data_IF_423433120812
#
_entry.id   IF_423433120812
#
_cell.length_a   1.000
_cell.length_b   1.000
_cell.length_c   1.000
_cell.angle_alpha   90.00
_cell.angle_beta   90.00
_cell.angle_gamma   90.00
#
_symmetry.space_group_name_H-M   'P 1'
#
loop_
_entity.id
_entity.type
_entity.pdbx_description
1 polymer ?
#
# COMPACT_ATOMS: atom_id res chain seq x y z
N UNK A 1 8.32 18.30 9.54
CA UNK A 1 8.73 16.72 9.53
C UNK A 1 7.41 15.99 8.95
N UNK A 2 8.31 14.98 7.85
CA UNK A 2 7.18 13.83 7.44
C UNK A 2 7.86 12.59 7.62
N UNK A 3 6.91 11.58 7.67
CA UNK A 3 6.87 10.15 7.63
C UNK A 3 6.40 9.24 6.89
N UNK A 4 7.37 7.97 6.40
CA UNK A 4 6.85 6.89 5.33
C UNK A 4 6.86 5.92 6.79
N UNK A 5 5.56 4.99 6.65
CA UNK A 5 5.71 3.66 7.26
C UNK A 5 4.50 3.07 6.70
N UNK A 6 4.83 1.93 6.36
CA UNK A 6 4.08 0.82 5.80
C UNK A 6 3.34 -0.17 7.00
N UNK A 7 2.07 -0.31 7.38
CA UNK A 7 1.59 -0.87 8.12
C UNK A 7 1.58 -2.38 8.33
N UNK A 8 1.80 -3.34 7.49
CA UNK A 8 1.94 -4.42 7.23
C UNK A 8 0.60 -5.14 6.97
N UNK A 9 0.06 -5.78 5.88
CA UNK A 9 -0.64 -7.00 5.78
C UNK A 9 -0.93 -7.93 7.57
N UNK A 10 -0.31 -7.97 7.74
CA UNK A 10 0.29 -9.04 8.61
C UNK A 10 0.32 -10.74 8.20
N UNK A 11 0.51 -10.59 7.33
CA UNK A 11 0.69 -11.63 6.41
C UNK A 11 1.42 -11.78 5.19
N UNK A 12 2.04 -12.94 4.81
CA UNK A 12 2.96 -13.33 3.78
C UNK A 12 1.75 -13.53 2.36
N UNK A 13 1.54 -12.79 1.47
CA UNK A 13 0.45 -13.07 0.64
C UNK A 13 1.36 -13.50 -0.77
N UNK A 14 2.55 -13.90 -1.11
CA UNK A 14 3.43 -14.80 -1.82
C UNK A 14 3.36 -15.73 -1.39
N UNK A 15 3.33 -16.69 -0.23
CA UNK A 15 3.47 -17.91 0.22
C UNK A 15 1.55 -18.43 0.00
N UNK A 16 0.35 -17.25 0.71
CA UNK A 16 -0.35 -17.25 0.53
C UNK A 16 -1.15 -17.71 -1.25
N UNK A 17 -0.75 -16.82 -2.16
CA UNK A 17 -0.80 -17.27 -3.93
C UNK A 17 -0.15 -19.06 -4.00
N UNK A 18 1.02 -19.50 -3.44
CA UNK A 18 0.97 -20.54 -3.80
C UNK A 18 0.05 -21.66 -3.26
N UNK A 19 -0.89 -21.40 -2.74
CA UNK A 19 -1.88 -22.59 -1.77
C UNK A 19 -3.18 -22.40 -2.91
N UNK A 20 -3.33 -21.39 -3.96
CA UNK A 20 -3.91 -21.42 -5.25
C UNK A 20 -4.24 -22.94 -5.37
N UNK A 21 -5.23 -23.48 -6.37
CA UNK A 21 -6.92 -23.05 -6.62
C UNK A 21 -7.59 -23.13 -4.93
N UNK A 22 -6.10 -23.64 -4.03
CA UNK A 22 -6.99 -24.08 -2.48
C UNK A 22 -7.35 -22.37 -1.80
N UNK A 23 -8.22 -22.06 -2.30
CA UNK A 23 -8.33 -20.72 -1.31
C UNK A 23 -8.58 -20.64 0.48
N UNK A 24 -9.78 -21.76 0.30
CA UNK A 24 -9.64 -21.69 2.09
C UNK A 24 -8.48 -21.76 2.63
N UNK A 25 -7.35 -22.97 1.99
CA UNK A 25 -5.90 -22.83 2.55
C UNK A 25 -4.74 -21.18 3.08
N UNK A 26 -5.48 -20.96 1.81
CA UNK A 26 -4.89 -20.05 1.38
C UNK A 26 -5.49 -18.59 2.52
N UNK A 27 -6.68 -18.88 2.84
CA UNK A 27 -7.26 -17.59 4.18
C UNK A 27 -7.08 -18.07 4.96
N UNK A 28 -7.08 -19.08 5.65
CA UNK A 28 -6.59 -19.65 7.24
C UNK A 28 -4.98 -19.31 7.43
N UNK A 29 -4.21 -19.57 6.07
CA UNK A 29 -2.84 -19.59 6.04
C UNK A 29 -2.53 -17.80 6.72
N UNK A 30 -3.31 -16.94 5.63
CA UNK A 30 -3.05 -15.50 6.17
C UNK A 30 -3.67 -14.99 7.67
N UNK A 31 -4.65 -15.45 7.38
CA UNK A 31 -5.56 -15.16 8.96
C UNK A 31 -4.82 -15.63 10.32
N UNK A 32 -4.05 -16.65 10.26
CA UNK A 32 -3.26 -17.73 11.41
C UNK A 32 -2.00 -16.70 11.63
N UNK A 33 -1.40 -15.89 10.33
CA UNK A 33 -0.36 -14.94 10.34
C UNK A 33 -0.47 -13.63 11.19
N UNK A 34 -1.79 -13.31 10.62
CA UNK A 34 -1.99 -11.85 10.70
C UNK A 34 -2.46 -12.12 12.75
N UNK A 35 -2.74 -12.99 13.23
CA UNK A 35 -3.52 -13.51 14.64
C UNK A 35 -1.92 -13.33 15.28
N UNK A 36 -1.27 -14.53 14.91
CA UNK A 36 0.32 -14.27 15.73
C UNK A 36 0.63 -13.31 15.56
N UNK A 37 1.07 -12.13 14.51
CA UNK A 37 1.80 -11.29 14.44
C UNK A 37 1.14 -9.86 15.51
N UNK A 38 0.03 -10.18 15.91
CA UNK A 38 -0.65 -9.83 16.81
C UNK A 38 -0.48 -8.51 16.73
N UNK A 39 -1.52 -7.38 16.00
CA UNK A 39 -1.44 -5.91 15.39
C UNK A 39 -1.57 -5.53 17.03
N UNK A 40 -2.16 -5.69 18.23
CA UNK A 40 -2.11 -4.84 19.31
C UNK A 40 -0.77 -4.60 20.19
N UNK A 41 0.01 -5.63 19.84
CA UNK A 41 1.72 -5.38 19.50
C UNK A 41 2.56 -4.35 19.03
N UNK A 42 2.40 -4.70 17.88
CA UNK A 42 2.57 -3.88 16.67
C UNK A 42 2.39 -2.61 16.81
N UNK A 43 1.32 -2.00 16.90
CA UNK A 43 0.34 -0.91 16.92
C UNK A 43 1.37 0.08 18.27
N UNK A 44 2.12 -0.76 19.34
CA UNK A 44 2.62 0.48 20.38
C UNK A 44 3.94 0.69 20.23
N UNK A 45 4.74 -0.21 19.11
CA UNK A 45 5.50 -0.19 18.62
C UNK A 45 5.46 1.06 18.01
N UNK A 46 4.42 1.14 16.91
CA UNK A 46 4.10 1.81 15.73
C UNK A 46 3.69 3.57 16.30
N UNK A 47 3.34 3.76 17.03
CA UNK A 47 2.87 4.77 18.58
C UNK A 47 4.10 5.17 18.69
N UNK A 48 4.85 4.77 19.51
CA UNK A 48 6.27 5.16 19.87
C UNK A 48 6.94 5.62 18.51
N UNK A 49 6.99 5.12 17.62
CA UNK A 49 8.15 5.53 16.71
C UNK A 49 7.45 7.04 16.04
N UNK A 50 5.91 7.14 16.28
CA UNK A 50 5.14 8.54 15.27
C UNK A 50 5.61 9.57 16.79
N UNK A 51 4.79 9.30 18.07
CA UNK A 51 5.43 10.04 19.02
C UNK A 51 6.88 10.30 19.20
N UNK A 52 7.87 9.56 18.93
CA UNK A 52 9.21 9.68 19.36
C UNK A 52 9.42 11.08 17.69
N UNK A 53 8.94 10.74 16.91
CA UNK A 53 9.37 11.21 15.49
C UNK A 53 8.53 13.05 15.37
N UNK A 54 7.22 12.64 15.88
CA UNK A 54 6.13 13.47 15.89
C UNK A 54 6.18 14.02 14.59
N UNK A 55 5.84 13.26 13.21
CA UNK A 55 6.07 14.12 11.95
C UNK A 55 4.69 15.09 11.92
N UNK A 56 4.54 15.66 11.33
CA UNK A 56 3.54 16.81 10.64
C UNK A 56 2.34 16.13 10.00
N UNK A 57 3.21 15.26 8.85
CA UNK A 57 2.12 14.19 7.96
C UNK A 57 2.70 12.75 8.01
N UNK A 58 1.81 11.68 7.86
CA UNK A 58 2.49 10.40 7.61
C UNK A 58 1.90 9.97 5.88
N UNK A 59 2.47 9.83 5.16
CA UNK A 59 1.86 8.83 4.06
C UNK A 59 1.80 7.35 5.00
N UNK A 60 0.98 6.84 4.97
CA UNK A 60 0.64 4.84 5.32
C UNK A 60 0.34 4.72 4.60
N UNK A 61 1.21 3.34 4.31
CA UNK A 61 0.71 2.00 3.14
C UNK A 61 0.07 0.87 3.94
N UNK A 62 -0.41 0.34 3.11
CA UNK A 62 -0.85 -0.85 3.45
C UNK A 62 -2.25 -0.74 5.13
N UNK A 63 -2.53 0.46 4.92
CA UNK A 63 -4.12 1.11 5.44
C UNK A 63 -5.13 -0.15 5.34
N UNK A 64 -4.80 -1.76 6.33
CA UNK A 64 -5.41 -2.76 6.12
C UNK A 64 -6.93 -2.89 6.93
N UNK A 65 -8.06 -3.02 6.50
CA UNK A 65 -8.92 -3.81 6.95
C UNK A 65 -9.27 -5.26 6.72
N UNK A 66 -9.38 -6.03 8.00
CA UNK A 66 -10.07 -7.29 7.53
C UNK A 66 -11.08 -7.39 8.55
N UNK A 67 -11.81 -7.97 7.27
CA UNK A 67 -13.67 -8.27 7.73
C UNK A 67 -14.14 -9.84 7.91
N UNK A 68 -15.06 -10.29 8.49
CA UNK A 68 -15.60 -11.33 7.98
C UNK A 68 -17.01 -11.11 8.15
N UNK A 69 -17.66 -12.44 7.52
CA UNK A 69 -19.20 -13.10 7.38
C UNK A 69 -19.71 -13.82 7.94
N UNK A 70 -19.89 -14.02 9.16
CA UNK A 70 -20.50 -15.26 9.79
C UNK A 70 -21.42 -16.29 8.91
N UNK A 71 -22.16 -15.53 8.05
CA UNK A 71 -23.13 -16.63 7.12
C UNK A 71 -23.03 -15.20 5.24
N UNK A 72 -23.64 -16.07 4.16
CA UNK A 72 -23.66 -15.05 2.96
C UNK A 72 -24.57 -14.24 2.80
N UNK A 73 -25.45 -14.00 3.93
CA UNK A 73 -26.21 -12.94 4.09
C UNK A 73 -26.16 -12.43 5.56
N UNK A 74 -25.30 -12.47 6.62
CA UNK A 74 -25.03 -11.11 7.42
C UNK A 74 -24.09 -10.18 6.39
N UNK A 75 -24.28 -9.52 7.69
CA UNK A 75 -23.36 -7.86 7.28
C UNK A 75 -21.78 -8.36 7.40
N UNK A 76 -21.03 -7.46 6.90
CA UNK A 76 -19.56 -7.56 6.78
C UNK A 76 -18.99 -6.89 8.42
N UNK A 77 -18.63 -7.42 9.08
CA UNK A 77 -17.74 -6.96 10.32
C UNK A 77 -16.12 -6.55 10.37
N UNK A 78 -16.18 -5.47 10.11
CA UNK A 78 -14.54 -5.38 10.71
C UNK A 78 -14.08 -6.07 12.00
N UNK A 79 -13.22 -6.88 12.05
CA UNK A 79 -12.21 -7.48 12.79
C UNK A 79 -11.34 -6.88 13.43
N UNK A 80 -10.62 -6.55 12.39
CA UNK A 80 -9.59 -5.44 12.65
C UNK A 80 -9.55 -4.35 11.51
N UNK A 81 -9.41 -3.50 12.19
CA UNK A 81 -8.91 -2.22 11.28
C UNK A 81 -7.52 -1.07 11.64
N UNK A 82 -6.38 -1.55 11.18
CA UNK A 82 -4.95 -1.51 11.39
C UNK A 82 -5.00 0.30 11.35
N UNK A 83 -5.51 1.22 10.68
CA UNK A 83 -5.85 2.30 10.82
C UNK A 83 -6.06 2.87 11.72
N UNK A 84 -7.39 2.49 12.25
CA UNK A 84 -8.47 3.30 13.55
C UNK A 84 -7.89 2.70 14.86
N UNK A 85 -7.35 1.69 14.26
CA UNK A 85 -6.99 1.37 15.80
C UNK A 85 -6.09 1.66 16.18
N UNK A 86 -4.70 2.07 15.49
CA UNK A 86 -3.43 2.93 15.39
C UNK A 86 -3.87 4.22 15.81
N UNK A 87 -4.79 5.19 15.22
CA UNK A 87 -5.52 6.29 15.48
C UNK A 87 -5.71 6.08 16.87
N UNK A 88 -6.98 5.54 17.34
CA UNK A 88 -6.98 5.18 18.60
C UNK A 88 -6.04 5.52 19.81
N UNK A 89 -4.61 4.71 19.43
CA UNK A 89 -3.92 4.45 20.56
C UNK A 89 -3.13 5.55 20.30
N UNK A 90 -3.17 6.67 19.49
CA UNK A 90 -2.46 7.95 19.12
C UNK A 90 -3.85 9.42 19.80
N UNK A 91 -4.34 8.39 20.32
CA UNK A 91 -5.34 9.35 21.41
C UNK A 91 -5.63 10.87 20.73
N UNK A 92 -6.33 10.62 19.78
CA UNK A 92 -6.53 12.17 18.69
C UNK A 92 -5.24 12.84 18.52
N UNK A 93 -3.98 12.72 18.75
CA UNK A 93 -2.95 13.91 17.95
C UNK A 93 -3.05 13.16 16.60
N UNK A 94 -3.53 12.96 15.82
CA UNK A 94 -3.25 12.25 14.64
C UNK A 94 -5.03 12.01 14.08
N UNK A 95 -4.94 12.37 12.68
CA UNK A 95 -6.40 12.16 11.75
C UNK A 95 -5.52 11.75 10.65
N UNK A 96 -7.10 11.25 9.78
CA UNK A 96 -6.39 10.97 8.51
C UNK A 96 -7.41 12.69 7.75
N UNK A 97 -6.15 12.60 6.71
CA UNK A 97 -6.52 14.71 6.82
C UNK A 97 -7.67 14.53 6.07
N UNK A 98 -8.77 15.43 6.02
CA UNK A 98 -10.06 15.41 5.27
C UNK A 98 -10.52 16.63 4.73
N UNK A 99 -11.55 17.12 4.04
CA UNK A 99 -12.00 18.14 3.66
C UNK A 99 -13.16 17.99 2.54
N UNK A 100 -14.28 18.67 3.09
CA UNK A 100 -15.81 18.93 2.28
C UNK A 100 -15.88 17.30 2.40
N UNK A 101 -15.93 16.56 3.63
CA UNK A 101 -16.63 14.81 3.30
C UNK A 101 -16.10 14.12 2.64
N UNK A 102 -14.29 14.94 1.57
CA UNK A 102 -13.68 13.77 1.42
C UNK A 102 -12.06 13.14 2.26
N UNK A 103 -12.25 12.27 3.00
CA UNK A 103 -10.63 11.43 3.40
C UNK A 103 -9.59 10.97 2.03
N UNK A 104 -8.36 11.54 2.84
CA UNK A 104 -7.24 11.24 1.86
C UNK A 104 -6.92 9.91 2.19
N UNK A 105 -7.42 8.86 1.78
CA UNK A 105 -7.59 7.44 1.87
C UNK A 105 -7.91 6.87 0.67
N UNK A 106 -6.87 6.24 -0.09
CA UNK A 106 -7.47 5.34 -1.56
C UNK A 106 -7.58 3.79 -0.91
N UNK A 107 -8.68 3.13 -1.01
CA UNK A 107 -8.97 2.22 -0.83
C UNK A 107 -8.10 0.78 -1.35
N UNK A 108 -7.63 1.35 -2.31
CA UNK A 108 -6.60 0.44 -3.06
C UNK A 108 -7.35 -1.33 -3.65
N UNK A 109 -6.84 -2.12 -3.34
CA UNK A 109 -7.89 -3.60 -3.29
C UNK A 109 -8.35 -4.36 -2.34
N UNK A 110 -9.64 -4.71 -2.67
CA UNK A 110 -9.95 -5.75 -1.87
C UNK A 110 -9.87 -7.24 -2.31
N UNK A 111 -10.27 -8.21 -1.25
CA UNK A 111 -10.26 -9.60 -1.30
C UNK A 111 -11.67 -9.87 -0.04
N UNK A 112 -12.86 -9.66 -1.08
CA UNK A 112 -14.11 -10.10 -0.20
C UNK A 112 -14.03 -11.43 0.63
N UNK A 113 -15.43 -11.29 1.62
CA UNK A 113 -15.72 -12.57 2.44
C UNK A 113 -16.22 -13.31 1.37
N UNK A 114 -15.35 -14.10 0.76
CA UNK A 114 -16.32 -14.69 -0.18
C UNK A 114 -16.79 -16.16 0.52
N UNK A 115 -18.04 -16.45 0.48
CA UNK A 115 -18.69 -17.65 0.86
C UNK A 115 -17.93 -19.35 0.39
N UNK A 116 -17.71 -19.40 1.71
CA UNK A 116 -16.80 -21.20 1.42
C UNK A 116 -15.54 -20.92 1.04
N UNK A 117 -15.08 -20.39 0.20
CA UNK A 117 -13.67 -19.98 -0.62
C UNK A 117 -12.75 -19.41 0.36
N UNK A 118 -13.40 -18.22 1.43
CA UNK A 118 -12.84 -17.47 2.40
C UNK A 118 -12.52 -18.00 3.67
N UNK A 119 -13.49 -19.20 3.97
CA UNK A 119 -13.56 -19.91 5.14
C UNK A 119 -12.21 -19.90 6.17
N UNK A 120 -12.00 -19.21 7.36
CA UNK A 120 -11.36 -19.86 8.25
C UNK A 120 -12.13 -19.82 9.64
N UNK A 121 -10.98 -20.70 10.28
CA UNK A 121 -11.32 -21.18 11.67
C UNK A 121 -10.65 -20.50 12.42
N UNK A 122 -11.15 -19.96 13.36
CA UNK A 122 -10.34 -18.91 14.96
C UNK A 122 -11.88 -18.95 15.57
N UNK A 123 -12.02 -20.20 16.50
CA UNK A 123 -12.56 -19.99 17.91
C UNK A 123 -13.17 -18.89 18.89
N UNK A 124 -11.40 -18.28 18.81
CA UNK A 124 -11.31 -17.22 20.37
C UNK A 124 -11.85 -16.14 19.42
N UNK A 125 -11.54 -15.88 17.99
CA UNK A 125 -11.84 -14.73 17.72
C UNK A 125 -13.91 -14.51 17.05
N UNK A 126 -14.24 -15.79 16.64
CA UNK A 126 -15.55 -16.01 15.81
C UNK A 126 -16.47 -16.41 17.15
N UNK A 127 -16.34 -17.12 18.54
CA UNK A 127 -17.17 -17.06 19.13
C UNK A 127 -17.79 -16.07 19.26
N UNK A 128 -16.78 -14.75 20.13
CA UNK A 128 -17.64 -13.43 20.82
C UNK A 128 -18.24 -12.70 19.96
N UNK A 129 -17.96 -12.74 18.68
CA UNK A 129 -18.55 -12.18 17.27
C UNK A 129 -19.96 -12.41 16.34
N UNK A 130 -19.51 -14.23 16.02
CA UNK A 130 -21.06 -14.67 15.53
C UNK A 130 -21.40 -16.08 16.34
N UNK A 131 -20.97 -16.40 17.26
CA UNK A 131 -21.46 -17.62 17.94
C UNK A 131 -21.48 -18.87 17.69
N UNK A 132 -20.27 -18.77 16.22
CA UNK A 132 -19.35 -20.00 15.41
C UNK A 132 -18.23 -20.46 15.95
N UNK A 133 -17.27 -21.14 15.39
CA UNK A 133 -15.84 -21.53 15.69
C UNK A 133 -15.21 -20.81 14.11
N UNK A 134 -16.14 -20.70 12.68
CA UNK A 134 -15.51 -20.21 11.48
C UNK A 134 -15.95 -19.30 10.74
N UNK A 135 -15.60 -18.25 10.01
CA UNK A 135 -15.91 -16.97 9.47
C UNK A 135 -15.59 -17.09 7.85
N UNK A 136 -16.34 -16.57 6.88
CA UNK A 136 -16.04 -16.21 5.68
C UNK A 136 -14.97 -14.91 6.05
N UNK A 137 -13.78 -14.77 5.65
CA UNK A 137 -13.19 -13.75 5.79
C UNK A 137 -12.16 -13.00 4.76
N UNK A 138 -12.04 -12.06 4.84
CA UNK A 138 -11.53 -10.97 3.57
C UNK A 138 -10.69 -9.76 4.07
N UNK A 139 -9.99 -8.87 3.43
CA UNK A 139 -9.22 -7.94 3.63
C UNK A 139 -9.71 -6.72 2.53
N UNK A 140 -9.83 -5.44 2.53
CA UNK A 140 -8.84 -4.40 2.36
C UNK A 140 -7.66 -3.62 2.72
N UNK A 141 -6.65 -3.56 1.54
CA UNK A 141 -5.89 -3.03 1.86
C UNK A 141 -5.69 -1.58 0.75
N UNK A 142 -5.33 -0.55 1.46
CA UNK A 142 -5.52 1.21 1.06
C UNK A 142 -4.07 1.77 1.22
N UNK A 143 -4.03 3.04 1.29
CA UNK A 143 -3.14 3.92 1.68
C UNK A 143 -3.85 5.18 2.07
N UNK A 144 -3.19 5.63 3.16
CA UNK A 144 -3.91 7.17 4.02
C UNK A 144 -2.73 8.20 4.04
N UNK A 145 -3.18 9.82 4.18
CA UNK A 145 -2.17 10.41 4.99
C UNK A 145 -2.58 10.75 5.77
N UNK A 146 -1.87 10.37 7.27
CA UNK A 146 -1.98 11.07 8.36
C UNK A 146 -1.77 12.46 8.50
N UNK A 147 -2.18 13.12 9.63
CA UNK A 147 -2.32 14.64 9.96
C UNK A 147 -2.21 14.70 11.41
N UNK A 148 -1.14 15.77 12.27
CA UNK A 148 -1.85 16.68 13.00
C UNK A 148 -2.51 16.78 13.05
N UNK A 149 -3.80 16.63 13.97
CA UNK A 149 -4.97 16.96 14.06
C UNK A 149 -5.14 18.67 13.84
N UNK A 150 -4.21 19.03 14.74
CA UNK A 150 -3.80 20.98 14.09
C UNK A 150 -3.21 21.26 13.41
N UNK A 151 -3.31 20.56 12.29
CA UNK A 151 -3.47 20.78 10.98
C UNK A 151 -4.45 20.84 10.31
N UNK A 152 -5.75 20.14 11.02
CA UNK A 152 -6.72 20.27 10.13
C UNK A 152 -7.74 21.06 9.87
N UNK A 153 -7.43 22.46 10.33
CA UNK A 153 -8.15 23.50 10.03
C UNK A 153 -7.30 24.33 8.52
N UNK A 154 -6.16 23.66 7.88
CA UNK A 154 -5.03 24.03 7.59
C UNK A 154 -5.38 23.20 5.70
N UNK A 155 -5.97 21.99 6.00
CA UNK A 155 -6.58 21.26 4.92
C UNK A 155 -7.05 22.01 4.17
N UNK A 156 -6.76 22.43 2.74
CA UNK A 156 -7.26 23.29 1.73
C UNK A 156 -7.88 22.08 0.87
N UNK A 157 -7.38 20.84 0.14
CA UNK A 157 -7.71 20.56 -0.72
C UNK A 157 -7.46 18.89 -0.66
N UNK A 158 -7.77 18.19 -0.72
CA UNK A 158 -8.43 16.53 -0.91
C UNK A 158 -8.63 15.82 -1.48
N UNK A 159 -7.17 14.53 -2.08
CA UNK A 159 -7.84 14.11 -3.07
C UNK A 159 -7.51 12.19 -3.48
N UNK A 160 -8.61 11.63 -4.12
CA UNK A 160 -8.00 10.27 -4.50
C UNK A 160 -8.00 9.71 -5.70
N UNK A 161 -6.97 9.50 -6.12
CA UNK A 161 -7.55 8.46 -7.56
C UNK A 161 -6.32 7.00 -7.51
N UNK A 162 -6.53 6.59 -8.91
CA UNK A 162 -6.60 5.16 -9.11
C UNK A 162 -5.42 5.16 -10.49
N UNK A 163 -4.69 4.20 -10.34
CA UNK A 163 -3.79 4.17 -11.74
C UNK A 163 -4.61 3.31 -12.86
N UNK A 164 -4.15 3.40 -13.63
CA UNK A 164 -4.78 2.50 -14.98
C UNK A 164 -4.30 1.39 -14.80
N UNK A 165 -3.11 1.14 -14.96
CA UNK A 165 -2.75 0.30 -14.70
C UNK A 165 -2.53 -0.89 -13.30
N UNK A 166 -2.94 -1.74 -14.06
CA UNK A 166 -3.74 -2.95 -12.84
C UNK A 166 -3.00 -4.82 -13.30
N UNK A 167 -2.53 -5.13 -11.81
CA UNK A 167 -1.96 -6.84 -12.36
C UNK A 167 -3.15 -7.46 -12.07
N UNK A 168 -2.53 -8.84 -12.91
CA UNK A 168 -3.88 -9.59 -12.94
C UNK A 168 -3.28 -10.80 -12.37
N UNK A 169 -3.61 -11.30 -11.27
CA UNK A 169 -3.37 -12.57 -10.88
C UNK A 169 -3.77 -13.87 -11.48
N UNK A 170 -3.87 -14.77 -12.21
CA UNK A 170 -3.95 -15.71 -13.09
C UNK A 170 -5.03 -15.77 -13.68
N UNK A 171 -5.16 -15.92 -14.79
CA UNK A 171 -4.92 -15.17 -16.05
C UNK A 171 -6.94 -13.92 -15.71
N UNK A 172 -7.78 -14.01 -15.34
CA UNK A 172 -8.69 -13.35 -15.10
C UNK A 172 -9.23 -13.41 -13.56
N UNK A 173 -8.72 -14.36 -12.77
CA UNK A 173 -9.48 -14.51 -11.18
C UNK A 173 -9.49 -12.95 -10.24
N UNK A 174 -8.85 -12.60 -10.09
CA UNK A 174 -8.23 -11.51 -9.27
C UNK A 174 -7.44 -10.27 -9.74
N UNK A 175 -8.21 -8.91 -9.57
CA UNK A 175 -7.42 -7.47 -10.06
C UNK A 175 -6.68 -6.74 -8.92
N UNK A 176 -5.49 -6.39 -9.14
CA UNK A 176 -4.94 -6.20 -7.98
C UNK A 176 -5.15 -4.32 -8.33
N UNK A 177 -5.54 -3.52 -7.96
CA UNK A 177 -5.75 -2.00 -8.07
C UNK A 177 -5.21 -0.79 -7.13
N UNK A 178 -4.03 -0.32 -7.60
CA UNK A 178 -3.42 0.68 -6.86
C UNK A 178 -3.92 1.83 -7.25
N UNK A 179 -3.65 2.90 -6.02
CA UNK A 179 -3.83 4.49 -6.51
C UNK A 179 -2.59 5.31 -5.27
N UNK A 180 -3.53 6.49 -5.50
CA UNK A 180 -2.93 7.55 -4.57
C UNK A 180 -3.66 8.16 -3.83
N UNK A 181 -3.34 9.15 -2.28
CA UNK A 181 -4.45 9.58 -2.04
C UNK A 181 -3.36 11.09 -1.59
N UNK A 182 -4.17 11.98 -1.54
CA UNK A 182 -3.46 13.26 -1.72
C UNK A 182 -4.04 14.42 -0.69
N UNK A 183 -3.44 15.41 -0.33
CA UNK A 183 -3.91 16.28 0.73
C UNK A 183 -2.95 18.08 0.08
N UNK A 184 -3.51 18.79 0.16
CA UNK A 184 -2.97 20.41 -0.34
C UNK A 184 -3.43 20.57 1.18
N UNK A 185 -1.83 21.23 2.15
CA UNK A 185 -1.85 21.94 3.34
C UNK A 185 -1.37 22.44 3.64
N UNK A 186 -1.41 23.74 4.18
CA UNK A 186 -0.75 25.28 4.92
C UNK A 186 -0.10 24.47 6.02
N UNK A 187 0.99 24.50 5.45
CA UNK A 187 2.30 24.56 6.34
C UNK A 187 3.15 25.89 6.51
N UNK A 188 3.44 26.23 7.65
CA UNK A 188 4.33 27.55 8.04
C UNK A 188 4.26 28.23 6.60
N UNK A 189 2.84 28.80 6.02
CA UNK A 189 2.41 29.57 5.54
C UNK A 189 2.39 29.20 4.02
N UNK A 190 2.85 28.23 3.55
CA UNK A 190 2.98 27.70 2.37
C UNK A 190 1.83 26.61 1.91
N UNK A 191 1.27 26.40 0.91
CA UNK A 191 0.88 25.32 0.11
C UNK A 191 1.02 24.16 0.00
N UNK A 192 1.09 23.00 0.86
CA UNK A 192 1.96 22.20 0.39
C UNK A 192 1.47 20.58 -0.20
N UNK A 193 1.73 20.18 -1.24
CA UNK A 193 0.80 18.72 -1.71
C UNK A 193 1.56 17.89 -0.92
N UNK A 194 0.79 17.04 -0.16
CA UNK A 194 1.21 15.34 0.38
C UNK A 194 0.69 14.35 -0.53
N UNK A 195 1.77 13.74 -0.81
CA UNK A 195 0.29 12.04 -1.93
C UNK A 195 1.30 10.93 -0.66
N UNK A 196 0.51 10.62 -0.81
CA UNK A 196 0.75 9.08 -0.33
C UNK A 196 0.45 7.68 -1.18
N UNK A 197 1.43 6.97 -1.70
CA UNK A 197 0.74 5.43 -2.58
C UNK A 197 1.87 4.67 -2.08
N UNK A 198 1.32 3.33 -2.22
CA UNK A 198 1.53 2.05 -2.63
C UNK A 198 1.81 1.65 -3.52
N UNK A 199 2.88 1.35 -4.57
CA UNK A 199 3.00 0.53 -5.85
C UNK A 199 3.14 -1.16 -6.05
N UNK A 200 2.65 -1.46 -6.82
CA UNK A 200 2.81 -3.00 -6.81
C UNK A 200 3.84 -3.72 -7.12
N UNK A 201 3.77 -4.68 -6.02
CA UNK A 201 5.01 -5.38 -5.76
C UNK A 201 4.98 -6.56 -6.87
N UNK A 202 3.85 -6.86 -7.54
CA UNK A 202 3.58 -8.18 -8.07
C UNK A 202 4.27 -7.69 -9.82
N UNK A 203 5.34 -8.83 -10.34
CA UNK A 203 5.66 -8.26 -11.60
C UNK A 203 5.89 -9.87 -12.49
N UNK A 204 5.69 -9.68 -13.45
CA UNK A 204 6.10 -10.54 -14.70
C UNK A 204 7.23 -10.69 -15.20
N UNK A 205 8.09 -12.03 -15.45
CA UNK A 205 9.15 -11.65 -16.20
C UNK A 205 9.23 -11.69 -17.93
N UNK A 206 10.00 -10.52 -18.27
CA UNK A 206 10.35 -10.15 -19.55
C UNK A 206 9.15 -8.95 -19.36
N UNK A 207 8.42 -8.23 -18.84
CA UNK A 207 7.61 -7.13 -19.25
C UNK A 207 7.94 -5.98 -18.35
N UNK A 208 7.45 -5.13 -18.63
CA UNK A 208 7.76 -3.88 -17.59
C UNK A 208 6.87 -3.89 -16.57
N UNK A 209 7.30 -3.86 -15.17
CA UNK A 209 6.90 -3.81 -13.81
C UNK A 209 5.58 -2.71 -13.86
N UNK A 210 4.90 -3.36 -13.20
CA UNK A 210 3.53 -2.38 -12.89
C UNK A 210 3.73 -1.18 -12.07
N UNK A 211 4.44 -1.27 -10.74
CA UNK A 211 4.96 -0.18 -10.32
C UNK A 211 5.80 0.70 -11.44
N UNK A 212 6.02 0.54 -11.84
CA UNK A 212 6.87 1.12 -13.30
C UNK A 212 5.61 1.94 -14.06
N UNK A 213 4.66 1.11 -14.43
CA UNK A 213 3.49 2.30 -15.23
C UNK A 213 2.57 2.98 -14.29
N UNK A 214 2.77 2.27 -13.22
CA UNK A 214 1.90 2.95 -11.68
C UNK A 214 2.97 4.99 -11.61
N UNK A 215 4.05 4.70 -11.51
CA UNK A 215 4.55 5.45 -11.18
C UNK A 215 5.01 6.70 -12.74
N UNK A 216 4.87 6.45 -13.30
CA UNK A 216 4.82 7.53 -14.31
C UNK A 216 3.56 8.02 -14.65
N UNK A 217 2.11 7.39 -14.20
CA UNK A 217 0.88 8.15 -14.22
C UNK A 217 1.09 9.07 -12.88
N UNK A 218 1.33 8.70 -12.09
CA UNK A 218 1.80 9.20 -11.15
C UNK A 218 2.78 10.81 -11.07
N UNK A 219 3.92 10.38 -11.88
CA UNK A 219 4.55 11.71 -12.47
C UNK A 219 3.64 12.62 -13.42
N UNK A 220 2.74 12.05 -14.22
CA UNK A 220 2.10 12.58 -15.17
C UNK A 220 1.16 13.68 -14.65
N UNK A 221 0.07 12.70 -13.94
CA UNK A 221 -0.74 13.40 -12.94
C UNK A 221 -0.29 14.93 -12.13
N UNK A 222 0.55 14.96 -11.49
CA UNK A 222 1.66 15.81 -10.51
C UNK A 222 2.57 16.53 -11.30
N UNK A 223 2.36 16.57 -13.07
CA UNK A 223 3.13 17.02 -13.53
C UNK A 223 2.87 19.41 -13.74
N UNK A 224 1.45 19.36 -13.92
CA UNK A 224 0.89 20.47 -13.43
C UNK A 224 1.39 21.17 -12.09
N UNK A 225 1.21 20.55 -11.82
CA UNK A 225 1.02 21.01 -10.08
C UNK A 225 2.70 21.85 -9.83
N UNK A 226 2.36 22.89 -9.68
CA UNK A 226 3.22 24.26 -9.46
C UNK A 226 3.74 24.10 -7.04
N UNK A 227 3.00 24.10 -6.65
CA UNK A 227 2.78 23.98 -5.37
C UNK A 227 4.26 22.83 -4.92
N UNK A 228 4.57 23.03 -3.90
CA UNK A 228 5.77 22.35 -3.35
C UNK A 228 4.77 20.93 -3.50
N UNK A 229 5.84 19.67 -3.46
CA UNK A 229 5.22 18.55 -3.64
C UNK A 229 6.44 17.93 -3.11
N UNK A 230 5.40 16.90 -2.07
CA UNK A 230 6.26 15.77 -1.16
C UNK A 230 5.37 14.56 -1.29
N UNK A 231 6.12 13.56 -2.13
CA UNK A 231 5.11 12.21 -2.10
C UNK A 231 6.68 11.29 -1.52
N UNK A 232 5.21 10.49 -0.59
CA UNK A 232 5.47 9.18 0.42
C UNK A 232 5.46 8.43 0.06
N UNK A 233 5.33 7.60 0.13
CA UNK A 233 5.14 5.80 -0.31
C UNK A 233 6.02 4.95 -0.41
N UNK A 234 5.43 3.15 -0.46
CA UNK A 234 6.17 2.31 -0.70
C UNK A 234 6.01 2.03 -2.39
N UNK A 235 7.55 2.18 -3.08
CA UNK A 235 7.06 2.15 -4.62
C UNK A 235 7.37 0.87 -4.91
N UNK A 236 7.91 -0.27 -4.08
CA UNK A 236 8.37 -1.68 -4.27
C UNK A 236 9.31 -1.97 -5.55
N UNK A 237 10.36 -0.63 -5.47
CA UNK A 237 10.99 -0.77 -6.60
C UNK A 237 12.29 -0.32 -6.55
N UNK A 238 13.19 -1.75 -6.00
CA UNK A 238 15.06 -1.24 -5.38
C UNK A 238 15.87 0.03 -6.60
N UNK A 239 16.52 0.71 -6.30
CA UNK A 239 17.52 1.13 -7.20
C UNK A 239 17.70 0.38 -7.90
N UNK A 240 18.23 -0.79 -7.65
CA UNK A 240 19.18 -1.78 -8.17
C UNK A 240 18.45 -2.68 -9.45
N UNK A 241 17.10 -2.07 -9.31
CA UNK A 241 15.87 -3.18 -10.33
C UNK A 241 15.93 -2.71 -11.61
N UNK A 242 15.58 -3.18 -12.57
CA UNK A 242 15.67 -4.58 -12.61
C UNK A 242 17.19 -5.48 -12.60
N UNK A 243 16.78 -6.37 -11.71
CA UNK A 243 18.33 -7.31 -10.95
C UNK A 243 18.36 -7.98 -12.13
N UNK A 244 20.14 -7.43 -12.13
CA UNK A 244 20.92 -8.04 -12.89
C UNK A 244 21.38 -9.53 -12.48
N UNK A 245 21.01 -10.19 -13.70
CA UNK A 245 21.42 -11.83 -13.49
C UNK A 245 22.38 -11.85 -12.55
N UNK A 246 22.77 -12.82 -11.51
CA UNK A 246 23.69 -13.45 -10.60
C UNK A 246 24.15 -12.38 -9.47
N UNK A 247 23.43 -10.95 -9.47
CA UNK A 247 23.29 -10.67 -8.17
C UNK A 247 22.00 -11.06 -6.94
N UNK A 248 22.56 -11.02 -6.12
CA UNK A 248 21.44 -11.20 -5.12
C UNK A 248 20.37 -10.28 -5.02
N UNK A 249 18.96 -11.81 -5.27
CA UNK A 249 17.57 -11.19 -5.69
C UNK A 249 17.09 -11.87 -4.42
N UNK A 250 17.16 -11.57 -2.70
CA UNK A 250 16.49 -12.32 -1.85
C UNK A 250 15.28 -11.78 -1.55
N UNK A 251 14.57 -10.60 -2.04
CA UNK A 251 13.47 -10.13 -2.10
C UNK A 251 12.37 -10.15 -3.63
N UNK A 252 12.71 -11.10 -4.40
CA UNK A 252 12.23 -11.49 -5.58
C UNK A 252 11.88 -10.47 -6.01
N UNK A 253 12.75 -9.48 -6.46
CA UNK A 253 12.66 -7.84 -7.38
C UNK A 253 12.59 -8.06 -8.59
N UNK A 254 12.03 -7.40 -9.48
CA UNK A 254 11.71 -7.54 -10.98
C UNK A 254 13.23 -7.87 -11.65
N UNK A 255 13.35 -8.69 -12.46
CA UNK A 255 14.93 -9.25 -12.81
C UNK A 255 15.02 -8.60 -14.26
N UNK A 256 16.33 -8.44 -14.92
CA UNK A 256 16.56 -8.46 -15.88
C UNK A 256 16.34 -8.98 -17.10
N UNK A 257 15.80 -8.47 -17.91
CA UNK A 257 15.25 -9.30 -19.24
C UNK A 257 15.26 -8.38 -20.63
N UNK A 258 15.03 -8.93 -21.87
CA UNK A 258 15.08 -8.17 -22.93
C UNK A 258 13.89 -7.10 -23.11
N UNK A 259 13.29 -6.87 -22.09
CA UNK A 259 11.79 -5.84 -22.28
C UNK A 259 12.32 -4.79 -21.27
N UNK A 260 12.98 -5.13 -19.97
CA UNK A 260 13.55 -4.52 -19.01
C UNK A 260 14.66 -4.78 -18.88
N UNK A 261 16.13 -4.42 -19.36
CA UNK A 261 17.79 -4.59 -19.06
C UNK A 261 18.25 -3.81 -17.95
N UNK A 262 18.79 -4.58 -17.51
CA UNK A 262 19.62 -3.99 -15.78
C UNK A 262 19.45 -2.68 -16.47
N UNK A 263 19.96 -1.45 -15.31
CA UNK A 263 19.98 -0.31 -15.55
C UNK A 263 19.09 0.80 -16.49
N UNK A 264 17.61 0.06 -16.74
CA UNK A 264 16.64 0.39 -17.33
C UNK A 264 15.95 1.53 -16.59
N UNK A 265 15.95 2.72 -16.86
CA UNK A 265 15.17 4.07 -16.43
C UNK A 265 13.72 3.84 -16.70
N UNK A 266 12.77 3.10 -17.02
CA UNK A 266 11.98 3.09 -17.38
C UNK A 266 11.33 1.84 -16.85
N UNK A 267 11.89 0.85 -16.47
CA UNK A 267 11.28 -0.27 -15.50
C UNK A 267 11.32 -0.36 -14.28
N UNK A 268 11.59 1.14 -13.96
CA UNK A 268 11.91 0.96 -12.39
C UNK A 268 11.17 2.44 -11.45
N UNK A 269 10.60 2.17 -10.70
CA UNK A 269 9.73 3.32 -10.76
C UNK A 269 10.43 4.20 -9.95
N UNK A 270 11.20 4.35 -9.20
CA UNK A 270 12.26 4.83 -8.09
C UNK A 270 12.46 6.02 -9.31
N UNK A 271 13.50 5.29 -10.73
CA UNK A 271 14.17 5.93 -11.50
C UNK A 271 13.36 6.80 -12.06
N UNK A 272 12.15 6.44 -12.38
CA UNK A 272 10.76 7.30 -13.22
C UNK A 272 10.67 8.46 -12.03
N UNK A 273 10.97 8.09 -11.10
CA UNK A 273 10.81 9.34 -9.93
C UNK A 273 11.91 10.90 -10.21
N UNK A 274 13.58 9.74 -10.17
CA UNK A 274 14.00 10.87 -9.61
C UNK A 274 14.81 10.95 -11.52
N UNK A 275 14.44 11.17 -13.02
CA UNK A 275 14.16 11.19 -14.25
C UNK A 275 13.33 12.53 -14.02
N UNK A 276 12.15 12.50 -13.58
CA UNK A 276 10.93 13.27 -13.58
C UNK A 276 11.31 14.62 -12.53
N UNK A 277 12.41 14.86 -11.68
CA UNK A 277 12.88 16.07 -11.59
C UNK A 277 12.31 15.70 -9.98
N UNK A 278 12.02 14.70 -9.05
CA UNK A 278 11.99 14.28 -8.06
C UNK A 278 13.59 14.35 -7.08
N UNK A 279 13.14 15.04 -5.94
CA UNK A 279 14.13 14.77 -5.00
C UNK A 279 14.12 13.98 -3.96
N UNK A 280 14.95 12.09 -4.19
CA UNK A 280 15.32 11.16 -2.90
C UNK A 280 15.61 12.15 -1.42
N UNK A 281 14.95 12.28 -0.31
CA UNK A 281 15.49 12.80 0.89
C UNK A 281 16.23 12.08 1.55
N UNK A 282 16.43 10.47 1.24
CA UNK A 282 17.26 9.97 1.66
C UNK A 282 17.35 9.77 2.66
N UNK A 283 17.99 8.82 3.73
CA UNK A 283 19.46 8.44 3.28
C UNK A 283 19.93 8.05 2.41
N UNK A 284 20.88 8.22 1.50
CA UNK A 284 20.84 7.07 0.01
C UNK A 284 20.76 5.58 -0.05
N UNK A 285 19.60 5.39 -1.13
CA UNK A 285 19.08 4.53 -1.53
C UNK A 285 19.95 3.44 -1.96
N UNK A 286 21.28 3.72 -2.67
CA UNK A 286 22.36 2.65 -2.82
C UNK A 286 22.93 2.67 -1.50
N UNK A 287 23.13 2.98 -0.50
CA UNK A 287 23.68 2.32 0.69
C UNK A 287 22.98 1.32 1.57
N UNK A 288 23.54 0.18 1.50
CA UNK A 288 22.66 -1.40 2.35
C UNK A 288 22.01 -0.71 3.74
N UNK A 289 22.89 -0.29 4.42
CA UNK A 289 22.49 0.30 5.70
C UNK A 289 21.37 0.66 5.88
N UNK A 290 21.19 1.68 4.74
CA UNK A 290 19.87 2.13 4.54
C UNK A 290 18.30 1.60 4.17
N UNK A 291 18.64 0.52 3.86
CA UNK A 291 17.57 -0.60 3.29
C UNK A 291 16.19 -0.85 4.13
N UNK A 292 14.82 -0.71 3.43
CA UNK A 292 13.70 -0.69 4.19
C UNK A 292 13.06 -2.07 4.59
N UNK A 293 12.83 -3.10 3.79
CA UNK A 293 12.79 -4.22 3.46
C UNK A 293 13.00 -5.50 3.72
N UNK A 294 12.81 -6.06 4.86
CA UNK A 294 13.73 -7.40 4.73
C UNK A 294 12.85 -8.63 5.90
N UNK A 295 12.36 -8.09 6.60
CA UNK A 295 11.35 -8.81 7.86
C UNK A 295 11.01 -9.93 7.59
N UNK A 296 11.00 -11.58 8.42
CA UNK A 296 9.86 -12.25 7.89
C UNK A 296 8.83 -12.22 8.22
N UNK A 297 7.93 -13.00 7.53
CA UNK A 297 6.13 -12.79 7.63
C UNK A 297 5.89 -12.65 9.18
N UNK A 298 6.68 -13.36 10.19
CA UNK A 298 5.94 -13.53 11.60
C UNK A 298 6.75 -12.29 12.49
N UNK A 299 7.66 -11.60 11.84
CA UNK A 299 8.04 -10.29 12.77
C UNK A 299 9.28 -10.85 13.52
N UNK A 300 9.53 -12.05 13.68
CA UNK A 300 10.74 -11.92 14.81
C UNK A 300 11.84 -11.94 14.27
N UNK A 301 12.10 -11.97 13.66
CA UNK A 301 13.68 -11.19 12.68
C UNK A 301 14.30 -10.89 11.11
N UNK A 302 14.71 -10.49 10.20
CA UNK A 302 15.08 -10.73 9.47
C UNK A 302 14.56 -12.12 8.85
N UNK A 303 14.39 -12.39 7.58
CA UNK A 303 14.13 -13.54 6.93
C UNK A 303 15.26 -14.25 6.71
N UNK A 304 15.31 -15.60 7.07
CA UNK A 304 16.70 -16.52 6.75
C UNK A 304 18.09 -16.23 5.33
N UNK A 305 16.91 -16.12 4.69
CA UNK A 305 17.86 -16.00 3.61
C UNK A 305 18.19 -14.65 3.24
N UNK A 306 17.43 -13.45 3.11
CA UNK A 306 17.34 -12.11 3.62
C UNK A 306 18.71 -11.56 4.71
N UNK A 307 18.42 -12.40 5.76
CA UNK A 307 19.46 -11.67 6.82
C UNK A 307 21.32 -12.43 6.42
N UNK A 308 20.99 -13.55 5.40
CA UNK A 308 22.94 -14.11 4.83
C UNK A 308 23.16 -12.89 3.81
N UNK A 309 22.38 -12.59 2.79
CA UNK A 309 22.62 -11.86 2.06
C UNK A 309 22.76 -10.53 2.50
N UNK A 310 21.96 -9.76 3.33
CA UNK A 310 22.36 -8.30 3.89
C UNK A 310 23.90 -8.17 4.47
N UNK A 311 24.25 -9.36 5.40
CA UNK A 311 24.63 -9.59 6.04
C UNK A 311 26.12 -9.52 4.62
N UNK A 312 26.20 -10.06 3.80
CA UNK A 312 27.42 -9.59 2.55
C UNK A 312 27.15 -8.62 2.10
N UNK A 313 26.14 -7.85 1.83
CA UNK A 313 25.68 -6.22 1.87
C UNK A 313 26.15 -5.40 2.80
N UNK A 314 26.51 -5.68 3.47
CA UNK A 314 26.67 -4.30 4.21
C UNK A 314 25.92 -4.04 5.56
N UNK A 315 24.58 -4.78 5.31
CA UNK A 315 23.20 -4.77 6.61
C UNK A 315 22.97 -5.37 7.26
N UNK A 316 23.92 -4.84 8.51
CA UNK A 316 23.74 -5.76 9.95
C UNK A 316 22.53 -5.92 10.39
N UNK A 317 21.26 -5.11 9.71
CA UNK A 317 19.90 -5.30 10.35
C UNK A 317 18.84 -6.19 9.53
N UNK A 318 19.66 -6.74 8.48
CA UNK A 318 18.76 -7.84 7.89
C UNK A 318 18.03 -7.54 6.74
N UNK A 319 17.97 -6.27 6.30
CA UNK A 319 17.42 -6.02 5.06
C UNK A 319 17.87 -5.21 3.94
N UNK A 320 17.71 -6.12 2.70
CA UNK A 320 18.34 -6.40 1.74
C UNK A 320 17.67 -5.58 0.50
N UNK A 321 16.67 -4.77 0.71
CA UNK A 321 16.07 -3.60 -0.78
C UNK A 321 15.76 -1.97 0.17
N UNK A 322 15.59 -1.39 -1.06
CA UNK A 322 15.17 -0.04 -0.30
C UNK A 322 14.01 0.31 -0.95
N UNK A 323 12.48 -0.18 -0.30
CA UNK A 323 11.53 0.16 -1.16
C UNK A 323 10.43 1.32 -0.71
N UNK A 324 10.79 1.85 -0.10
CA UNK A 324 10.16 2.95 1.11
C UNK A 324 10.99 4.64 0.36
N UNK A 325 10.57 5.25 0.32
CA UNK A 325 10.79 6.64 0.01
C UNK A 325 9.87 8.22 0.08
N UNK A 326 10.23 8.93 0.46
CA UNK A 326 10.00 10.33 0.65
C UNK A 326 10.32 10.85 -0.36
N UNK A 327 9.91 11.49 -1.70
CA UNK A 327 10.30 12.24 -2.87
C UNK A 327 9.74 13.55 -2.77
N UNK A 328 10.82 14.36 -2.80
CA UNK A 328 10.09 16.17 -2.88
C UNK A 328 10.69 16.58 -4.41
N UNK A 329 10.02 17.81 -4.60
CA UNK A 329 9.87 18.98 -5.52
C UNK A 329 9.66 20.28 -5.30
N UNK A 330 9.85 21.26 -6.37
CA UNK A 330 8.91 22.65 -6.22
C UNK A 330 9.45 23.24 -5.30
N UNK A 331 10.55 23.55 -4.82
CA UNK A 331 11.18 24.44 -4.11
C UNK A 331 11.16 24.12 -2.38
N UNK A 332 10.75 22.09 -2.13
CA UNK A 332 11.55 21.90 -1.13
C UNK A 332 12.55 21.59 -1.12
N UNK A 333 13.41 21.80 -0.21
CA UNK A 333 14.66 21.39 0.18
C UNK A 333 14.57 20.07 1.52
N UNK A 334 15.61 18.96 1.43
CA UNK A 334 16.04 17.95 2.34
C UNK A 334 16.97 18.57 3.75
N UNK A 335 16.82 18.85 5.00
CA UNK A 335 17.65 19.11 5.76
C UNK A 335 17.83 18.15 6.32
N UNK A 336 17.32 16.78 6.63
CA UNK A 336 17.62 16.05 7.54
C UNK A 336 16.78 14.71 6.80
N UNK A 337 17.03 13.33 6.75
CA UNK A 337 16.24 12.27 6.43
C UNK A 337 17.61 11.12 7.49
N UNK A 338 16.03 10.41 7.92
CA UNK A 338 16.95 8.98 8.48
C UNK A 338 15.77 7.73 8.45
N UNK A 339 16.48 5.82 8.86
CA UNK A 339 15.35 5.23 8.88
C UNK A 339 15.41 5.18 9.75
N UNK A 340 14.04 4.69 10.41
CA UNK A 340 13.62 3.94 11.51
C UNK A 340 12.77 2.73 11.48
N UNK A 341 12.70 1.68 12.90
CA UNK A 341 12.22 0.83 12.95
C UNK A 341 12.74 -0.61 12.23
N UNK A 342 14.92 -0.81 12.09
CA UNK A 342 15.36 -1.06 11.57
C UNK A 342 15.79 -2.58 12.91
N UNK A 343 15.51 -2.04 14.14
CA UNK A 343 16.03 -2.96 15.29
C UNK A 343 14.48 -3.55 16.03
N UNK A 344 14.74 -4.72 17.16
CA UNK A 344 13.50 -5.74 17.67
C UNK A 344 13.17 -4.25 18.87
N UNK A 345 11.75 -4.56 19.14
CA UNK A 345 10.79 -5.14 18.81
C UNK A 345 9.85 -4.54 17.66
N UNK A 346 9.65 -5.28 16.16
CA UNK A 346 8.94 -4.82 15.22
C UNK A 346 7.62 -4.64 14.93
N UNK A 347 6.98 -3.19 14.82
CA UNK A 347 5.73 -3.05 14.32
C UNK A 347 5.30 -3.69 12.82
N UNK A 348 6.03 -3.20 11.82
CA UNK A 348 6.25 -4.13 10.36
C UNK A 348 7.27 -4.66 10.06
N UNK A 349 6.89 -5.36 8.69
CA UNK A 349 8.21 -5.97 8.24
C UNK A 349 9.17 -4.90 7.32
N UNK A 350 8.57 -3.86 7.66
CA UNK A 350 9.08 -2.89 6.94
C UNK A 350 10.09 -1.96 7.64
N UNK A 351 11.29 -0.90 7.70
CA UNK A 351 11.86 0.17 8.17
C UNK A 351 10.73 1.07 7.62
N UNK A 352 10.91 2.56 8.33
CA UNK A 352 10.73 3.68 7.78
C UNK A 352 11.16 4.57 7.28
N UNK A 353 11.11 5.81 7.10
CA UNK A 353 11.77 6.98 6.57
C UNK A 353 11.25 8.11 7.16
N UNK A 354 11.83 8.85 7.73
CA UNK A 354 11.48 10.27 8.59
C UNK A 354 12.56 11.32 7.73
N UNK A 355 11.56 12.69 7.85
CA UNK A 355 12.49 13.85 6.69
C UNK A 355 12.11 14.89 7.39
N UNK A 356 13.24 16.00 7.91
CA UNK A 356 12.62 17.13 7.90
C UNK A 356 12.81 17.67 7.18
N UNK A 357 12.22 19.02 6.54
CA UNK A 357 12.02 19.66 5.00
C UNK A 357 11.94 21.06 5.84
N UNK A 358 12.77 21.76 4.56
CA UNK A 358 11.93 23.26 4.29
C UNK A 358 11.52 23.37 3.26
N UNK A 359 10.71 24.51 3.45
CA UNK A 359 10.19 25.00 2.30
C UNK A 359 10.12 26.06 1.84
N UNK A 360 10.96 26.42 0.66
CA UNK A 360 11.26 27.82 0.25
C UNK A 360 10.04 28.46 -0.01
N UNK A 361 10.40 30.22 0.12
CA UNK A 361 9.15 31.29 -0.17
C UNK A 361 8.59 31.17 -1.47
N UNK A 362 9.69 30.75 -2.60
CA UNK A 362 8.66 30.14 -4.02
C UNK A 362 7.69 29.43 -3.91
N UNK A 363 7.44 28.68 -2.82
CA UNK A 363 6.34 27.15 -2.90
C UNK A 363 4.69 28.13 -2.04
N UNK A 364 4.69 29.43 -2.38
CA UNK A 364 3.13 29.61 -2.34
C UNK A 364 2.28 29.90 -3.14
N UNK A 365 2.57 29.12 -4.17
CA UNK A 365 1.57 29.19 -5.13
C UNK A 365 0.52 27.74 -5.12
N UNK A 366 -0.64 27.56 -5.24
CA UNK A 366 -1.92 27.24 -5.11
C UNK A 366 -2.18 26.29 -6.06
N UNK A 367 -1.97 25.31 -6.14
CA UNK A 367 -2.70 24.37 -7.59
C UNK A 367 -4.08 23.39 -7.87
N UNK A 368 -4.45 23.68 -8.46
CA UNK A 368 -5.34 23.12 -8.96
C UNK A 368 -5.72 21.28 -8.81
N UNK A 369 -6.71 21.07 -8.13
CA UNK A 369 -7.17 20.14 -7.92
C UNK A 369 -6.57 18.85 -9.00
N UNK A 370 -5.95 17.45 -8.69
CA UNK A 370 -5.51 16.52 -9.60
C UNK A 370 -6.88 15.70 -10.03
N UNK A 371 -6.92 15.55 -11.04
CA UNK A 371 -8.08 14.78 -11.78
C UNK A 371 -8.05 13.64 -11.11
N UNK A 372 -9.53 12.99 -10.80
CA UNK A 372 -9.64 11.51 -10.13
C UNK A 372 -9.76 10.72 -10.92
N UNK A 373 -9.23 9.68 -11.17
CA UNK A 373 -9.32 8.54 -12.03
C UNK A 373 -9.96 7.29 -11.49
N UNK A 374 -10.93 6.79 -12.10
CA UNK A 374 -12.05 5.94 -11.30
C UNK A 374 -11.57 4.88 -11.40
N UNK A 375 -12.20 4.02 -10.78
CA UNK A 375 -12.04 2.45 -11.38
C UNK A 375 -12.90 1.88 -12.38
N UNK A 376 -12.34 1.32 -13.24
CA UNK A 376 -13.29 1.01 -14.27
C UNK A 376 -14.69 0.50 -13.51
N UNK A 377 -16.10 0.72 -14.30
CA UNK A 377 -16.91 0.72 -12.74
C UNK A 377 -17.59 -1.18 -13.18
N UNK A 378 -16.43 -1.62 -13.73
CA UNK A 378 -17.47 -3.30 -13.97
C UNK A 378 -15.82 -4.09 -14.00
N UNK A 379 -15.54 -4.83 -13.01
CA UNK A 379 -14.71 -5.74 -13.63
C UNK A 379 -15.30 -6.83 -14.28
N UNK A 380 -14.20 -7.68 -15.11
CA UNK A 380 -14.48 -8.41 -15.83
C UNK A 380 -15.59 -9.58 -15.37
N UNK A 381 -16.00 -10.34 -13.72
CA UNK A 381 -16.67 -10.91 -14.02
C UNK A 381 -17.70 -10.67 -13.35
N UNK A 382 -18.15 -9.22 -12.88
CA UNK A 382 -19.05 -8.59 -12.98
C UNK A 382 -19.65 -8.45 -13.82
N UNK A 383 -18.96 -8.03 -15.45
CA UNK A 383 -19.52 -7.94 -16.90
C UNK A 383 -19.76 -9.63 -17.13
N UNK A 384 -19.21 -10.41 -16.71
CA UNK A 384 -19.87 -11.95 -17.23
C UNK A 384 -21.16 -12.16 -16.50
N UNK A 385 -21.11 -11.69 -15.17
CA UNK A 385 -22.47 -12.02 -13.85
C UNK A 385 -23.92 -11.08 -14.48
N UNK A 386 -23.68 -10.07 -14.82
CA UNK A 386 -24.72 -9.39 -15.80
C UNK A 386 -24.68 -9.86 -16.84
N UNK A 387 -23.94 -10.64 -17.71
CA UNK A 387 -24.54 -11.42 -19.26
C UNK A 387 -24.98 -12.03 -19.18
N UNK A 388 -24.78 -12.65 -17.95
CA UNK A 388 -25.64 -14.57 -17.85
C UNK A 388 -27.01 -14.45 -16.87
N UNK A 389 -27.04 -13.40 -15.83
CA UNK A 389 -28.12 -13.04 -15.39
C UNK A 389 -28.62 -12.33 -16.62
N UNK A 390 -28.43 -11.34 -17.58
CA UNK A 390 -29.45 -11.02 -18.63
C UNK A 390 -30.01 -12.26 -19.98
N UNK A 391 -29.08 -13.22 -19.73
CA UNK A 391 -29.23 -14.36 -20.91
C UNK A 391 -30.00 -15.78 -19.96
N UNK A 392 -29.95 -15.39 -18.93
CA UNK A 392 -31.38 -16.34 -18.10
C UNK A 392 -32.70 -15.54 -17.71
N UNK A 393 -32.59 -13.90 -17.32
CA UNK A 393 -33.80 -13.16 -17.80
C UNK A 393 -34.36 -13.74 -18.96
N UNK A 394 -33.58 -13.73 -20.18
CA UNK A 394 -34.35 -13.09 -21.38
C UNK A 394 -34.57 -15.00 -21.86
N UNK A 395 -34.45 -16.17 -21.02
CA UNK A 395 -35.11 -17.26 -21.43
C UNK A 395 -36.57 -17.32 -20.40
N UNK A 396 -36.04 -17.08 -19.48
CA UNK A 396 -37.15 -17.07 -18.63
C UNK A 396 -38.45 -15.97 -19.40
N UNK A 397 -38.44 -15.05 -19.69
CA UNK A 397 -39.24 -14.00 -20.45
C UNK A 397 -39.40 -14.98 -21.94
N UNK A 398 -38.65 -15.26 -22.77
CA UNK A 398 -39.36 -15.97 -23.48
C UNK A 398 -40.26 -17.47 -23.41
N UNK A 399 -39.82 -18.17 -22.38
CA UNK A 399 -40.48 -19.18 -21.96
C UNK A 399 -41.70 -18.76 -21.24
N UNK A 400 -42.09 -17.95 -21.31
CA UNK A 400 -43.16 -17.76 -20.37
C UNK A 400 -44.08 -16.80 -21.84
N UNK A 401 -43.57 -16.18 -22.49
CA UNK A 401 -44.44 -15.76 -23.54
C UNK A 401 -44.71 -17.20 -24.91
N UNK A 402 -43.82 -18.27 -24.69
CA UNK A 402 -44.04 -19.20 -25.34
C UNK A 402 -45.37 -19.98 -24.76
N UNK A 403 -45.68 -19.70 -23.86
CA UNK A 403 -46.75 -20.50 -22.97
C UNK A 403 -47.94 -19.79 -22.57
N UNK A 404 -47.86 -18.64 -22.96
CA UNK A 404 -49.20 -17.03 -23.14
C UNK A 404 -49.88 -17.21 -24.65
N UNK A 405 -48.81 -17.90 -25.96
CA UNK A 405 -49.13 -17.86 -27.07
C UNK A 405 -49.71 -19.42 -27.00
#
# INVERSE_FOLDING_TARGET
>A
TVMSRNLYLGADVGVALQLIPNLPAAAQFMWKQVQETDFSKRKAILVEEIQSESPDVIGLQEATIWYCKAQPWSKKVEVFNFTNELLDSLDGKYMIAEKGGVKAFNPGYSIGPIPYLTRVNDAKTFQPLFGQDHADCGFQIGDALLIKSELKQYVNQVGNSEYDAVYKVVPTLMEIYRGYTWADITVQGANVRFVSTHLESLWDPNKVPKAADQARQLVKDLASTKSPIVVIGDFNSDPRDPRQKGYPNPGEQPTASKACPAGSLQCNAYKIMRKAGFTDSGPDASDPATYSWGMDALLTGPDPERKKAAAKMGNKFGFTDRLDYIFVKNGVNVLTSKIIGQEPPYGTDHAGVVTSLVITAQGSTVSNALDSHARFPITFWQGVGFLLLALIAWRIVRRIRKRRA
#
